data_IF_418496400071
#
_entry.id   IF_418496400071
#
_cell.length_a   1.000
_cell.length_b   1.000
_cell.length_c   1.000
_cell.angle_alpha   90.00
_cell.angle_beta   90.00
_cell.angle_gamma   90.00
#
_symmetry.space_group_name_H-M   'P 1'
#
loop_
_entity.id
_entity.type
_entity.pdbx_description
1 polymer ?
#
# COMPACT_ATOMS: atom_id res chain seq x y z
N UNK A 1 15.81 22.58 -7.02
CA UNK A 1 15.89 21.19 -6.98
C UNK A 1 16.49 20.28 -8.34
N UNK A 2 17.45 19.45 -7.98
CA UNK A 2 17.98 18.54 -9.45
C UNK A 2 17.27 17.17 -9.98
N UNK A 3 16.47 16.92 -9.29
CA UNK A 3 15.48 15.96 -9.64
C UNK A 3 14.05 15.96 -10.27
N UNK A 4 12.93 15.46 -10.59
CA UNK A 4 11.95 15.62 -11.53
C UNK A 4 10.66 15.32 -9.96
N UNK A 5 9.69 15.92 -10.05
CA UNK A 5 8.57 15.24 -8.95
C UNK A 5 8.66 13.77 -8.43
N UNK A 6 8.46 13.26 -9.87
CA UNK A 6 8.59 11.89 -9.87
C UNK A 6 9.79 11.20 -9.30
N UNK A 7 10.84 11.56 -9.83
CA UNK A 7 12.10 10.85 -9.27
C UNK A 7 12.30 11.06 -7.40
N UNK A 8 11.35 12.34 -7.01
CA UNK A 8 11.77 12.32 -5.94
C UNK A 8 10.81 11.57 -4.96
N UNK A 9 9.45 11.66 -5.40
CA UNK A 9 8.91 10.76 -5.05
C UNK A 9 8.95 8.94 -5.06
N UNK A 10 9.55 8.75 -5.73
CA UNK A 10 10.17 6.89 -6.19
C UNK A 10 11.07 7.11 -5.10
N UNK A 11 11.78 7.93 -4.76
CA UNK A 11 12.90 7.68 -4.06
C UNK A 11 12.74 7.54 -2.71
N UNK A 12 11.38 8.49 -2.10
CA UNK A 12 11.43 9.28 -0.82
C UNK A 12 10.20 8.95 -0.15
N UNK A 13 8.87 9.01 -1.03
CA UNK A 13 7.73 9.05 -0.66
C UNK A 13 7.02 7.48 -0.46
N UNK A 14 6.01 7.19 0.65
CA UNK A 14 5.44 5.84 1.11
C UNK A 14 4.16 6.77 0.70
N UNK A 15 2.73 5.92 0.23
CA UNK A 15 1.34 5.78 -0.33
C UNK A 15 1.09 4.49 1.31
N UNK A 16 0.34 5.15 1.98
CA UNK A 16 -1.01 4.39 3.02
C UNK A 16 -2.05 4.15 1.78
N UNK A 17 -2.90 2.98 1.82
CA UNK A 17 -4.30 3.03 1.34
C UNK A 17 -5.62 2.21 2.62
N UNK A 18 -6.27 2.46 2.05
CA UNK A 18 -7.75 2.01 3.19
C UNK A 18 -7.86 0.37 2.75
N UNK A 19 -8.67 -0.33 3.69
CA UNK A 19 -9.08 -1.26 2.96
C UNK A 19 -9.96 -1.88 1.74
N UNK A 20 -10.60 -0.91 1.66
CA UNK A 20 -12.05 -1.15 0.74
C UNK A 20 -11.02 0.14 -0.78
N UNK A 21 -10.23 0.09 -0.72
CA UNK A 21 -9.31 0.59 -2.08
C UNK A 21 -9.32 -0.04 -3.22
N UNK A 22 -10.21 0.59 -4.39
CA UNK A 22 -10.74 -0.25 -5.64
C UNK A 22 -9.29 -0.21 -6.37
N UNK A 23 -8.84 0.84 -6.50
CA UNK A 23 -7.77 1.53 -7.48
C UNK A 23 -6.18 0.73 -7.44
N UNK A 24 -6.20 -0.09 -6.47
CA UNK A 24 -4.78 -0.40 -5.53
C UNK A 24 -3.96 -0.71 -6.89
N UNK A 25 -4.30 -1.73 -7.65
CA UNK A 25 -3.70 -2.24 -9.06
C UNK A 25 -3.22 -1.31 -9.87
N UNK A 26 -3.98 -0.49 -10.20
CA UNK A 26 -3.40 0.71 -11.06
C UNK A 26 -2.30 1.73 -10.25
N UNK A 27 -2.56 1.73 -8.87
CA UNK A 27 -1.39 2.85 -8.16
C UNK A 27 -0.20 1.80 -8.20
N UNK A 28 0.10 0.54 -7.90
CA UNK A 28 0.53 -0.04 -7.57
C UNK A 28 1.52 -0.21 -8.98
N UNK A 29 1.09 -0.04 -10.24
CA UNK A 29 1.68 -0.04 -11.32
C UNK A 29 2.22 1.17 -11.64
N UNK A 30 1.65 2.09 -11.33
CA UNK A 30 2.06 4.06 -11.58
C UNK A 30 3.15 3.94 -10.43
N UNK A 31 2.81 3.71 -9.56
CA UNK A 31 4.08 4.09 -8.12
C UNK A 31 5.07 3.23 -8.02
N UNK A 32 4.84 1.88 -7.97
CA UNK A 32 5.69 0.78 -7.92
C UNK A 32 4.90 0.33 -6.67
N UNK A 33 4.61 -1.31 -6.64
CA UNK A 33 4.64 -2.15 -5.49
C UNK A 33 5.49 -2.05 -3.97
N UNK A 34 6.37 -1.35 -4.17
CA UNK A 34 7.96 -1.48 -3.26
C UNK A 34 7.18 -0.05 -2.09
N UNK A 35 6.39 0.91 -2.98
CA UNK A 35 6.54 1.77 -1.57
C UNK A 35 4.82 2.00 -1.45
N UNK A 36 3.97 1.48 -1.21
CA UNK A 36 2.57 0.77 -0.98
C UNK A 36 2.76 0.06 0.61
N UNK A 37 2.25 0.97 1.41
CA UNK A 37 1.37 0.19 2.72
C UNK A 37 -0.01 0.07 2.73
N UNK A 38 -0.64 -0.50 3.27
CA UNK A 38 -1.96 -0.40 4.32
C UNK A 38 -2.28 -0.36 5.48
N UNK A 39 -3.57 0.91 5.19
CA UNK A 39 -3.84 0.69 7.14
C UNK A 39 -5.24 0.43 7.39
N UNK A 40 -4.91 0.37 8.66
CA UNK A 40 -6.75 -0.12 8.73
C UNK A 40 -7.31 0.96 9.28
N UNK A 41 -7.14 2.30 9.59
CA UNK A 41 -7.23 3.20 10.08
C UNK A 41 -8.47 2.82 11.23
N UNK A 42 -8.44 1.73 11.99
CA UNK A 42 -9.04 1.78 13.44
C UNK A 42 -8.19 2.90 14.45
N UNK A 43 -9.24 3.42 15.21
CA UNK A 43 -10.27 3.38 15.64
C UNK A 43 -11.53 4.44 14.53
N UNK A 44 -11.22 4.89 13.93
CA UNK A 44 -11.49 5.66 13.06
C UNK A 44 -13.30 5.41 12.53
N UNK A 45 -14.11 6.23 12.20
CA UNK A 45 -15.79 6.02 12.18
C UNK A 45 -15.87 5.26 10.77
N UNK A 46 -15.22 4.88 9.48
CA UNK A 46 -15.33 4.75 8.45
C UNK A 46 -13.83 3.57 8.69
N UNK A 47 -13.31 2.80 9.61
CA UNK A 47 -12.49 2.04 9.47
C UNK A 47 -13.28 0.91 9.36
N UNK A 48 -12.70 0.03 8.05
CA UNK A 48 -13.23 -1.38 8.20
C UNK A 48 -12.63 -2.58 9.26
N UNK A 49 -14.10 -2.25 10.00
CA UNK A 49 -13.58 -3.60 11.50
C UNK A 49 -14.83 -3.65 11.98
N UNK A 50 -15.08 -4.85 12.17
CA UNK A 50 -13.90 -6.24 11.83
C UNK A 50 -14.27 -6.58 10.53
N UNK A 51 -13.13 -7.30 10.37
CA UNK A 51 -13.08 -7.41 8.53
C UNK A 51 -11.83 -6.82 7.66
N UNK A 52 -11.50 -5.98 8.17
CA UNK A 52 -10.48 -5.39 7.13
C UNK A 52 -8.81 -6.39 6.36
N UNK A 53 -8.65 -7.17 7.40
CA UNK A 53 -7.84 -8.12 7.10
C UNK A 53 -8.08 -9.03 5.35
N UNK A 54 -9.33 -9.17 5.25
CA UNK A 54 -10.19 -9.97 4.44
C UNK A 54 -10.14 -9.13 2.88
N UNK A 55 -10.93 -7.73 3.33
CA UNK A 55 -11.01 -6.96 1.88
C UNK A 55 -9.83 -6.62 1.58
N UNK A 56 -8.36 -6.28 2.50
CA UNK A 56 -7.04 -6.18 2.03
C UNK A 56 -6.81 -7.73 0.82
N UNK A 57 -7.00 -8.51 1.60
CA UNK A 57 -6.56 -9.54 0.85
C UNK A 57 -7.53 -10.11 -0.51
N UNK A 58 -8.71 -9.47 -0.60
CA UNK A 58 -9.20 -9.87 -1.54
C UNK A 58 -8.88 -8.48 -2.71
N UNK A 59 -8.50 -7.06 -2.45
CA UNK A 59 -8.10 -6.41 -3.50
C UNK A 59 -6.41 -7.09 -3.72
N UNK A 60 -5.73 -7.56 -2.62
CA UNK A 60 -4.27 -7.75 -3.20
C UNK A 60 -4.27 -8.96 -4.16
N UNK A 61 -5.82 -10.16 -4.04
CA UNK A 61 -5.37 -10.89 -4.99
C UNK A 61 -5.43 -11.18 -6.44
N UNK A 62 -5.33 -10.03 -6.85
CA UNK A 62 -5.67 -9.49 -8.68
C UNK A 62 -3.78 -9.30 -9.05
N UNK A 63 -2.83 -9.19 -7.87
CA UNK A 63 -1.62 -8.38 -8.41
C UNK A 63 -0.85 -9.59 -8.17
N UNK A 64 0.37 -9.58 -8.78
CA UNK A 64 1.56 -10.94 -8.72
C UNK A 64 1.96 -10.99 -6.83
N UNK A 65 2.06 -12.48 -6.85
CA UNK A 65 2.51 -12.49 -5.47
C UNK A 65 3.62 -11.69 -4.62
N UNK A 66 4.55 -11.22 -5.23
CA UNK A 66 5.60 -10.50 -5.22
C UNK A 66 5.08 -9.31 -4.54
N UNK A 67 3.81 -9.01 -5.34
CA UNK A 67 3.66 -7.50 -5.04
C UNK A 67 2.62 -7.84 -3.58
N UNK A 68 1.69 -8.87 -3.69
CA UNK A 68 0.50 -9.05 -2.51
C UNK A 68 1.87 -9.37 -0.95
N UNK A 69 3.15 -9.91 -0.83
CA UNK A 69 3.59 -10.00 0.22
C UNK A 69 4.61 -8.75 0.21
N UNK A 70 4.89 -7.79 -0.94
CA UNK A 70 5.36 -6.45 -0.21
C UNK A 70 4.24 -5.43 0.36
N UNK A 71 2.68 -5.54 -0.01
CA UNK A 71 1.87 -4.79 0.13
C UNK A 71 1.32 -4.80 1.61
N UNK A 72 1.34 -6.31 1.59
CA UNK A 72 0.99 -6.87 2.78
C UNK A 72 1.60 -7.03 4.26
N UNK A 73 2.81 -6.64 4.02
CA UNK A 73 3.79 -6.23 5.28
C UNK A 73 5.53 -5.92 4.96
N UNK A 74 5.88 -6.54 3.95
CA UNK A 74 7.21 -6.49 3.64
C UNK A 74 7.62 -5.09 4.11
N UNK A 75 6.69 -4.00 2.73
CA UNK A 75 7.23 -2.68 2.90
C UNK A 75 6.67 -1.90 3.94
N UNK A 76 6.17 -2.53 5.11
CA UNK A 76 5.39 -1.85 6.21
C UNK A 76 7.09 -2.17 7.24
N UNK A 77 7.69 -3.34 7.25
CA UNK A 77 8.87 -3.59 7.85
C UNK A 77 9.32 -3.13 7.90
N UNK A 78 10.05 -2.62 6.26
CA UNK A 78 11.16 -1.94 5.43
C UNK A 78 11.17 -0.14 5.90
N UNK A 79 9.69 0.29 5.78
CA UNK A 79 9.73 1.53 6.02
C UNK A 79 9.52 1.55 7.67
N UNK A 80 9.75 1.00 8.55
CA UNK A 80 9.88 0.93 10.09
C UNK A 80 10.89 0.75 10.87
N UNK A 81 11.50 -0.45 10.30
CA UNK A 81 13.14 -0.87 10.08
C UNK A 81 12.32 -1.86 11.07
N UNK A 82 11.18 -2.65 11.24
CA UNK A 82 11.10 -3.98 11.89
C UNK A 82 11.87 -5.27 11.13
#
# INVERSE_FOLDING_TARGET
>A
LSLTPTEYFRRQMWVSFDPDERMLAVTAETLGDDRIVWASDFPHPDAKYPGSGDEVRRHLSVLSDQAQRRIAGQNAAALYGL
#
